data_IF_787533895401
#
_entry.id   IF_787533895401
#
_cell.length_a   1.000
_cell.length_b   1.000
_cell.length_c   1.000
_cell.angle_alpha   90.00
_cell.angle_beta   90.00
_cell.angle_gamma   90.00
#
_symmetry.space_group_name_H-M   'P 1'
#
loop_
_entity.id
_entity.type
_entity.pdbx_description
1 polymer ?
#
# COMPACT_ATOMS: atom_id res chain seq x y z
N UNK A 1 0.61 25.41 -7.44
CA UNK A 1 0.18 25.28 -8.15
C UNK A 1 -0.20 24.43 -9.40
N UNK A 2 -1.12 24.07 -9.70
CA UNK A 2 -1.73 23.04 -10.69
C UNK A 2 -2.73 22.16 -10.63
N UNK A 3 -4.53 22.68 -9.96
CA UNK A 3 -5.38 22.22 -9.91
C UNK A 3 -6.03 23.00 -11.24
N UNK A 4 -5.58 23.38 -12.43
CA UNK A 4 -6.15 24.10 -13.22
C UNK A 4 -5.97 23.39 -14.74
N UNK A 5 -4.74 22.39 -14.60
CA UNK A 5 -4.73 22.14 -15.73
C UNK A 5 -4.88 20.62 -16.23
N UNK A 6 -5.79 20.22 -15.40
CA UNK A 6 -6.37 18.46 -15.72
C UNK A 6 -7.62 19.26 -16.14
N UNK A 7 -8.07 20.29 -16.66
CA UNK A 7 -9.67 19.62 -17.43
C UNK A 7 -9.40 20.21 -18.64
N UNK A 8 -8.26 20.34 -19.04
CA UNK A 8 -7.84 21.44 -20.58
C UNK A 8 -8.03 19.59 -21.28
N UNK A 9 -7.64 18.46 -21.19
CA UNK A 9 -7.27 17.08 -22.10
C UNK A 9 -8.00 15.86 -21.60
N UNK A 10 -8.70 16.16 -20.91
CA UNK A 10 -10.05 15.37 -20.17
C UNK A 10 -11.36 14.72 -21.28
N UNK A 11 -10.97 13.19 -21.60
CA UNK A 11 -12.12 12.93 -22.97
C UNK A 11 -13.12 12.60 -21.60
N UNK A 12 -14.23 13.54 -21.69
CA UNK A 12 -15.10 12.88 -20.83
C UNK A 12 -16.00 11.96 -20.41
N UNK A 13 -15.53 10.61 -21.62
CA UNK A 13 -16.39 9.05 -21.53
C UNK A 13 -15.16 8.48 -20.19
N UNK A 14 -13.84 8.60 -20.46
CA UNK A 14 -13.20 8.52 -19.28
C UNK A 14 -13.44 8.37 -18.33
N UNK A 15 -13.71 9.56 -17.95
CA UNK A 15 -13.99 9.99 -16.79
C UNK A 15 -15.53 9.17 -16.01
N UNK A 16 -16.31 9.46 -17.07
CA UNK A 16 -17.43 8.17 -16.36
C UNK A 16 -16.83 6.71 -16.21
N UNK A 17 -15.46 6.54 -16.90
CA UNK A 17 -15.76 4.98 -16.94
C UNK A 17 -14.99 4.77 -15.54
N UNK A 18 -13.76 5.99 -15.49
CA UNK A 18 -13.43 5.82 -13.74
C UNK A 18 -14.26 6.18 -12.85
N UNK A 19 -15.13 6.38 -12.73
CA UNK A 19 -16.21 6.55 -11.56
C UNK A 19 -16.76 5.19 -11.93
N UNK A 20 -17.23 4.08 -12.75
CA UNK A 20 -17.86 3.21 -12.83
C UNK A 20 -16.60 2.13 -12.01
N UNK A 21 -15.13 2.23 -12.37
CA UNK A 21 -14.47 1.29 -11.71
C UNK A 21 -14.15 1.69 -10.68
N UNK A 22 -14.02 2.74 -10.09
CA UNK A 22 -13.77 3.02 -8.45
C UNK A 22 -15.33 2.80 -7.67
N UNK A 23 -16.02 1.98 -8.28
CA UNK A 23 -17.14 1.35 -7.12
C UNK A 23 -16.69 -0.19 -6.67
N UNK A 24 -15.72 -0.67 -7.74
CA UNK A 24 -15.01 -2.33 -7.32
C UNK A 24 -14.41 -2.15 -6.65
N UNK A 25 -14.36 -2.77 -4.94
CA UNK A 25 -13.49 -2.80 -4.23
C UNK A 25 -13.45 -4.46 -4.12
N UNK A 26 -12.74 -4.95 -2.93
CA UNK A 26 -12.81 -6.52 -2.64
C UNK A 26 -13.74 -7.02 -1.71
N UNK A 27 -14.19 -5.70 -1.08
CA UNK A 27 -15.76 -6.39 -0.60
C UNK A 27 -16.94 -6.35 -1.22
N UNK A 28 -16.76 -5.11 -2.45
CA UNK A 28 -18.21 -4.67 -3.26
C UNK A 28 -17.52 -5.58 -4.43
N UNK A 29 -17.74 -5.93 -5.34
CA UNK A 29 -17.09 -6.69 -6.23
C UNK A 29 -18.17 -6.87 -7.73
N UNK A 30 -19.33 -6.71 -7.27
CA UNK A 30 -20.37 -7.39 -8.43
C UNK A 30 -21.75 -6.35 -8.25
N UNK A 31 -21.94 -5.89 -9.42
CA UNK A 31 -23.43 -4.65 -9.84
C UNK A 31 -24.06 -5.07 -10.36
N UNK A 32 -25.46 -4.28 -10.07
CA UNK A 32 -26.12 -4.17 -11.24
C UNK A 32 -25.92 -3.08 -11.87
N UNK A 33 -26.79 -2.90 -13.41
CA UNK A 33 -26.96 -2.09 -13.82
C UNK A 33 -27.89 -0.52 -13.10
N UNK A 34 -28.72 -0.94 -12.64
CA UNK A 34 -29.09 0.20 -11.08
C UNK A 34 -28.20 0.27 -10.54
N UNK A 35 -27.62 -0.21 -9.66
CA UNK A 35 -26.32 0.54 -8.51
C UNK A 35 -25.65 1.06 -9.18
N UNK A 36 -25.09 0.65 -10.59
CA UNK A 36 -24.14 1.55 -11.02
C UNK A 36 -24.78 2.70 -10.91
N UNK A 37 -25.51 2.83 -12.26
CA UNK A 37 -26.01 3.96 -12.46
C UNK A 37 -26.52 5.18 -11.11
N UNK A 38 -27.25 4.45 -10.38
CA UNK A 38 -27.63 5.46 -9.12
C UNK A 38 -25.95 6.04 -8.27
N UNK A 39 -25.04 4.92 -8.01
CA UNK A 39 -24.07 5.15 -7.28
C UNK A 39 -23.31 6.38 -8.05
N UNK A 40 -22.76 6.13 -9.47
CA UNK A 40 -22.28 6.96 -10.40
C UNK A 40 -22.71 8.26 -10.56
N UNK A 41 -24.22 8.27 -10.71
CA UNK A 41 -24.95 9.45 -11.20
C UNK A 41 -25.04 9.68 -12.74
N UNK A 42 -24.63 8.46 -12.97
CA UNK A 42 -24.90 8.45 -14.53
C UNK A 42 -26.34 7.40 -14.76
N UNK A 43 -26.51 8.41 -16.31
CA UNK A 43 -27.96 7.58 -16.80
C UNK A 43 -27.65 6.17 -17.23
N UNK A 44 -28.89 5.16 -17.02
CA UNK A 44 -28.50 3.43 -17.51
C UNK A 44 -28.01 3.67 -18.56
N UNK A 45 -28.59 3.76 -19.71
CA UNK A 45 -28.02 4.20 -20.80
C UNK A 45 -26.43 4.45 -21.30
N UNK A 46 -25.90 5.23 -20.45
CA UNK A 46 -24.62 5.74 -20.25
C UNK A 46 -23.76 4.35 -20.06
N UNK A 47 -24.49 4.11 -18.85
CA UNK A 47 -23.15 3.25 -18.16
C UNK A 47 -23.68 2.22 -18.88
N UNK A 48 -24.92 1.25 -19.27
CA UNK A 48 -24.48 0.14 -20.18
C UNK A 48 -23.41 0.35 -21.49
N UNK A 49 -23.90 1.81 -22.03
CA UNK A 49 -22.95 1.76 -23.61
C UNK A 49 -21.51 1.24 -22.87
N UNK A 50 -20.86 1.96 -21.96
CA UNK A 50 -19.83 2.06 -21.02
C UNK A 50 -19.60 0.31 -20.91
N UNK A 51 -19.90 -0.11 -20.35
CA UNK A 51 -20.22 -1.51 -19.73
C UNK A 51 -20.07 -2.61 -20.85
N UNK A 52 -21.45 -2.06 -21.66
CA UNK A 52 -21.07 -3.18 -22.82
C UNK A 52 -19.79 -3.38 -23.85
N UNK A 53 -19.67 -1.92 -24.41
CA UNK A 53 -17.94 -1.82 -25.28
C UNK A 53 -17.05 -2.47 -24.34
N UNK A 54 -16.68 -2.26 -22.91
CA UNK A 54 -15.48 -2.86 -21.89
C UNK A 54 -15.94 -4.34 -21.74
N UNK A 55 -17.11 -5.05 -21.64
CA UNK A 55 -17.24 -6.29 -22.24
C UNK A 55 -16.62 -7.01 -23.09
N UNK A 56 -16.67 -6.66 -24.34
CA UNK A 56 -16.59 -6.71 -25.46
C UNK A 56 -14.88 -7.02 -25.24
N UNK A 57 -14.06 -6.12 -24.51
CA UNK A 57 -12.79 -5.89 -24.64
C UNK A 57 -12.37 -6.85 -23.00
N UNK A 58 -13.13 -7.64 -22.49
CA UNK A 58 -12.93 -8.33 -21.93
C UNK A 58 -12.41 -7.45 -20.38
N UNK A 59 -12.78 -6.75 -19.98
CA UNK A 59 -13.05 -5.55 -18.73
C UNK A 59 -13.91 -5.76 -18.25
N UNK A 60 -14.81 -6.06 -18.44
CA UNK A 60 -16.10 -6.46 -17.66
C UNK A 60 -16.69 -7.98 -17.89
N UNK A 61 -17.17 -8.74 -16.86
CA UNK A 61 -18.11 -9.43 -17.38
C UNK A 61 -19.37 -9.74 -16.44
N UNK A 62 -20.42 -10.01 -17.47
CA UNK A 62 -21.88 -10.12 -16.92
C UNK A 62 -22.30 -11.28 -16.95
N UNK A 63 -22.82 -11.57 -15.75
CA UNK A 63 -23.58 -12.43 -15.42
C UNK A 63 -25.01 -12.11 -15.42
N UNK A 64 -26.03 -12.87 -16.58
CA UNK A 64 -27.21 -13.08 -16.59
C UNK A 64 -28.41 -13.47 -15.66
N UNK A 65 -27.68 -14.19 -14.74
CA UNK A 65 -28.49 -15.18 -13.60
C UNK A 65 -28.73 -14.18 -12.50
N UNK A 66 -27.85 -13.31 -12.47
CA UNK A 66 -28.00 -12.03 -11.08
C UNK A 66 -27.76 -10.55 -11.67
N UNK A 67 -27.49 -10.52 -13.06
CA UNK A 67 -28.10 -9.59 -13.73
C UNK A 67 -27.38 -8.62 -13.51
N UNK A 68 -25.65 -8.74 -12.82
CA UNK A 68 -24.55 -8.32 -12.31
C UNK A 68 -23.48 -8.17 -12.93
N UNK A 69 -22.68 -7.22 -13.29
CA UNK A 69 -21.18 -6.64 -13.50
C UNK A 69 -20.34 -6.92 -12.47
N UNK A 70 -18.92 -7.70 -13.05
CA UNK A 70 -17.71 -7.65 -12.38
C UNK A 70 -16.88 -7.22 -13.04
N UNK A 71 -15.69 -7.31 -12.97
CA UNK A 71 -14.11 -7.12 -13.49
C UNK A 71 -14.27 -8.11 -14.26
N UNK A 72 -13.44 -7.63 -15.27
CA UNK A 72 -13.01 -9.20 -16.33
C UNK A 72 -11.51 -9.53 -16.49
N UNK A 73 -11.05 -10.65 -16.62
CA UNK A 73 -10.20 -11.27 -16.45
C UNK A 73 -8.53 -10.02 -17.10
N UNK A 74 -9.08 -9.07 -17.99
CA UNK A 74 -8.45 -7.99 -18.20
C UNK A 74 -7.43 -7.52 -17.56
N UNK A 75 -8.19 -7.35 -16.48
CA UNK A 75 -7.25 -6.60 -15.55
C UNK A 75 -6.39 -7.29 -14.89
N UNK A 76 -6.47 -8.45 -14.68
CA UNK A 76 -5.41 -9.07 -14.21
C UNK A 76 -4.33 -8.81 -15.06
N UNK A 77 -4.61 -9.77 -16.75
CA UNK A 77 -3.35 -9.10 -17.55
C UNK A 77 -2.48 -8.16 -17.49
N UNK A 78 -3.36 -7.07 -17.26
CA UNK A 78 -2.66 -5.76 -17.20
C UNK A 78 -1.73 -5.61 -15.85
N UNK A 79 -2.99 -6.26 -14.71
CA UNK A 79 -2.00 -5.95 -13.12
C UNK A 79 -0.76 -6.75 -13.81
N UNK A 80 -0.97 -7.85 -14.18
CA UNK A 80 0.47 -8.79 -13.95
C UNK A 80 1.59 -8.33 -14.71
N UNK A 81 1.37 -7.19 -15.87
CA UNK A 81 2.43 -6.79 -16.76
C UNK A 81 2.75 -5.41 -15.50
N UNK A 82 1.84 -4.74 -14.99
CA UNK A 82 3.10 -4.11 -14.16
C UNK A 82 3.46 -4.23 -12.65
N UNK A 83 2.41 -5.87 -12.13
CA UNK A 83 3.19 -6.35 -11.15
C UNK A 83 5.00 -7.03 -11.39
N UNK A 84 5.09 -7.90 -12.93
CA UNK A 84 6.13 -8.19 -13.27
C UNK A 84 7.13 -7.31 -13.54
N UNK A 85 6.85 -5.64 -13.94
CA UNK A 85 7.69 -4.86 -14.13
C UNK A 85 8.67 -3.39 -12.79
N UNK A 86 8.09 -4.34 -11.57
CA UNK A 86 8.22 -3.43 -10.21
C UNK A 86 10.01 -4.51 -10.23
N UNK A 87 10.75 -3.92 -10.53
CA UNK A 87 12.52 -4.78 -10.56
C UNK A 87 12.37 -4.60 -8.90
N UNK A 88 11.79 -4.06 -8.41
CA UNK A 88 12.21 -3.80 -6.73
C UNK A 88 11.77 -4.84 -6.05
N UNK A 89 10.78 -5.78 -6.66
CA UNK A 89 10.21 -6.65 -5.84
C UNK A 89 10.93 -8.11 -5.73
N UNK A 90 11.60 -8.27 -7.46
CA UNK A 90 12.51 -9.00 -7.62
C UNK A 90 13.46 -9.36 -6.50
N UNK A 91 14.06 -8.26 -6.61
CA UNK A 91 15.36 -8.37 -5.58
C UNK A 91 14.62 -8.58 -3.65
N UNK A 92 13.70 -7.85 -3.37
CA UNK A 92 13.34 -8.18 -1.97
C UNK A 92 12.44 -9.47 -1.80
N UNK A 93 11.86 -10.08 -2.73
CA UNK A 93 11.54 -11.42 -2.64
C UNK A 93 11.83 -12.41 -1.99
N UNK A 94 13.25 -12.89 -2.27
CA UNK A 94 14.10 -13.52 -1.22
C UNK A 94 13.90 -13.80 0.40
N UNK A 95 14.25 -11.89 0.65
CA UNK A 95 14.14 -11.95 1.47
C UNK A 95 12.57 -11.78 2.46
N UNK A 96 11.79 -11.37 1.93
CA UNK A 96 10.43 -11.74 2.32
C UNK A 96 10.64 -13.31 2.75
N UNK A 97 10.55 -13.79 2.37
CA UNK A 97 10.34 -15.66 2.37
C UNK A 97 11.18 -16.01 3.51
N UNK A 98 12.37 -15.49 3.88
CA UNK A 98 13.57 -15.64 4.50
C UNK A 98 12.76 -15.10 6.15
N UNK A 99 12.72 -13.79 5.75
CA UNK A 99 11.68 -12.78 7.33
C UNK A 99 10.17 -13.57 7.37
N UNK A 100 9.46 -14.11 6.82
CA UNK A 100 8.25 -14.85 6.84
C UNK A 100 9.09 -15.90 7.45
N UNK A 101 9.36 -16.95 7.03
CA UNK A 101 9.93 -17.70 7.79
C UNK A 101 10.65 -18.05 9.57
N UNK A 102 11.54 -16.99 9.90
CA UNK A 102 12.09 -16.97 10.56
C UNK A 102 11.67 -16.22 11.54
N UNK A 103 10.64 -15.29 11.42
CA UNK A 103 9.94 -14.37 12.49
C UNK A 103 8.80 -15.15 12.68
N UNK A 104 7.90 -16.08 11.65
CA UNK A 104 6.80 -16.51 11.31
C UNK A 104 5.71 -15.86 11.27
N UNK A 105 5.88 -14.69 10.40
CA UNK A 105 5.44 -13.07 10.39
C UNK A 105 4.65 -12.78 9.24
N UNK A 106 3.81 -12.20 8.69
CA UNK A 106 3.20 -11.44 7.66
C UNK A 106 3.91 -10.50 7.21
N UNK A 107 4.62 -10.37 6.08
CA UNK A 107 6.04 -9.97 5.36
C UNK A 107 5.41 -9.12 4.50
N UNK A 108 5.44 -7.38 4.31
CA UNK A 108 4.95 -6.67 3.52
C UNK A 108 6.21 -5.49 2.77
N UNK A 109 5.46 -5.15 1.54
CA UNK A 109 6.56 -4.51 0.40
C UNK A 109 5.52 -3.19 0.42
N UNK A 110 5.89 -2.39 0.83
CA UNK A 110 5.11 -0.81 0.40
C UNK A 110 5.94 0.22 0.15
N UNK A 111 5.19 1.14 -1.44
CA UNK A 111 6.16 2.07 -1.69
C UNK A 111 4.84 3.09 -1.47
N UNK A 112 5.36 4.41 -1.82
CA UNK A 112 4.77 6.07 -1.95
C UNK A 112 4.41 6.10 -3.24
N UNK A 113 3.38 6.42 -4.05
CA UNK A 113 3.23 6.36 -5.65
C UNK A 113 1.61 6.87 -5.32
N UNK A 114 1.85 8.68 -6.28
CA UNK A 114 0.45 9.50 -6.33
C UNK A 114 0.06 9.66 -4.54
N UNK A 115 0.61 9.97 -4.26
CA UNK A 115 0.12 10.42 -2.43
C UNK A 115 -0.39 9.70 -1.83
N UNK A 116 -0.36 8.27 -2.09
CA UNK A 116 -0.80 7.13 -1.73
C UNK A 116 0.17 5.82 -1.43
N UNK A 117 0.13 5.29 0.15
CA UNK A 117 1.09 3.82 -0.03
C UNK A 117 0.34 3.33 -0.50
N UNK A 118 0.97 2.18 -1.69
CA UNK A 118 0.75 1.24 -2.53
C UNK A 118 1.49 -0.29 -1.68
N UNK A 119 0.44 -1.00 -1.25
CA UNK A 119 1.30 -2.79 -0.99
C UNK A 119 1.81 -3.20 -1.97
N UNK A 120 2.58 -3.19 -2.40
CA UNK A 120 3.47 -4.19 -3.64
C UNK A 120 3.79 -5.54 -3.70
N UNK A 121 4.11 -6.23 -2.76
CA UNK A 121 4.01 -7.56 -2.34
C UNK A 121 3.33 -8.04 -1.16
N UNK A 122 3.61 -9.32 -1.02
CA UNK A 122 2.72 -9.76 0.37
C UNK A 122 3.22 -11.29 0.37
N UNK A 123 4.02 -11.41 1.82
CA UNK A 123 4.14 -13.28 1.76
C UNK A 123 3.49 -13.31 3.40
N UNK A 124 2.18 -14.44 2.98
CA UNK A 124 1.62 -14.61 4.27
C UNK A 124 1.76 -15.42 5.40
N UNK A 125 1.84 -15.14 6.56
CA UNK A 125 2.29 -15.95 7.95
C UNK A 125 1.42 -17.17 7.97
N UNK A 126 1.56 -18.40 8.27
CA UNK A 126 1.36 -19.58 8.91
C UNK A 126 0.62 -19.44 10.33
N UNK A 127 0.71 -18.01 10.54
CA UNK A 127 -0.16 -17.51 12.20
C UNK A 127 -1.48 -16.99 12.10
N UNK A 128 -2.31 -17.37 12.88
CA UNK A 128 -3.75 -17.39 13.46
C UNK A 128 -4.16 -16.05 12.65
N UNK A 129 -3.20 -15.08 12.69
CA UNK A 129 -3.35 -13.41 12.58
C UNK A 129 -3.04 -13.20 11.12
N UNK A 130 -4.45 -13.03 10.69
CA UNK A 130 -4.36 -12.35 8.96
C UNK A 130 -4.38 -11.01 9.21
N UNK A 131 -3.51 -10.61 8.50
CA UNK A 131 -3.46 -8.78 8.26
C UNK A 131 -4.41 -8.70 6.98
N UNK A 132 -5.04 -8.27 6.93
CA UNK A 132 -6.25 -7.98 6.13
C UNK A 132 -5.25 -6.40 4.92
N UNK A 133 -4.58 -7.25 4.21
CA UNK A 133 -3.94 -6.54 3.27
C UNK A 133 -3.44 -7.48 1.62
N UNK A 134 -3.73 -6.68 0.77
CA UNK A 134 -3.43 -7.18 -0.54
C UNK A 134 -2.53 -6.42 -1.29
N UNK A 135 -2.34 -7.33 -2.51
CA UNK A 135 -1.08 -6.59 -3.23
C UNK A 135 -2.08 -5.76 -4.13
N UNK A 136 -1.29 -4.54 -4.55
CA UNK A 136 -2.80 -3.64 -4.81
C UNK A 136 -3.56 -2.68 -4.26
N UNK A 137 -3.30 -3.31 -2.40
CA UNK A 137 -4.17 -1.96 -1.50
C UNK A 137 -3.44 -0.73 -1.46
N UNK A 138 -4.34 -0.06 -1.40
CA UNK A 138 -4.04 1.77 -1.43
C UNK A 138 -4.56 2.03 -0.38
N UNK A 139 -3.61 2.74 0.65
CA UNK A 139 -3.74 3.33 2.25
C UNK A 139 -3.51 5.20 2.27
N UNK A 140 -4.07 5.81 2.79
CA UNK A 140 -3.23 6.88 2.98
C UNK A 140 -1.60 6.76 3.52
N UNK A 141 -1.12 7.97 3.18
CA UNK A 141 0.51 7.92 3.46
C UNK A 141 1.05 7.62 4.76
N UNK A 142 0.17 7.59 5.81
CA UNK A 142 0.73 7.61 7.05
C UNK A 142 0.41 6.31 7.61
N UNK A 143 -0.14 5.82 6.96
CA UNK A 143 -0.76 4.27 7.44
C UNK A 143 0.21 3.40 7.82
N UNK A 144 0.09 2.75 9.22
CA UNK A 144 0.98 2.15 9.57
C UNK A 144 2.74 2.29 9.27
N UNK A 145 3.38 0.98 10.22
CA UNK A 145 4.50 1.09 9.65
C UNK A 145 5.29 1.08 8.78
N UNK A 146 4.89 0.84 7.33
CA UNK A 146 5.08 0.98 6.03
C UNK A 146 5.30 2.58 5.79
N UNK A 147 3.40 3.36 6.18
CA UNK A 147 3.31 4.37 5.71
C UNK A 147 4.33 5.46 6.61
N UNK A 148 4.29 5.08 7.70
CA UNK A 148 5.37 6.12 8.75
C UNK A 148 6.49 5.85 8.38
N UNK A 149 7.27 4.75 7.90
CA UNK A 149 8.81 4.61 7.37
C UNK A 149 8.94 5.48 6.36
N UNK A 150 7.95 5.41 5.22
CA UNK A 150 8.41 5.90 4.23
C UNK A 150 7.95 7.40 4.41
N UNK A 151 6.86 7.91 5.28
CA UNK A 151 7.28 9.91 5.41
C UNK A 151 8.34 10.40 6.27
N UNK A 152 8.74 9.47 7.45
CA UNK A 152 10.07 9.48 8.04
C UNK A 152 10.89 10.22 7.03
N UNK A 153 11.59 9.47 6.10
CA UNK A 153 12.81 9.85 5.01
C UNK A 153 12.00 10.47 3.81
N UNK A 154 10.83 11.34 3.46
CA UNK A 154 10.44 11.69 2.59
C UNK A 154 11.14 13.30 3.07
N UNK A 155 11.36 14.18 2.06
CA UNK A 155 11.43 15.52 2.17
C UNK A 155 10.22 16.63 2.65
N UNK A 156 11.29 17.36 3.64
CA UNK A 156 10.26 17.76 4.22
C UNK A 156 8.68 18.69 3.47
N UNK A 157 8.60 19.05 2.64
CA UNK A 157 8.12 19.88 1.92
C UNK A 157 6.82 18.91 1.70
N UNK A 158 7.30 17.98 0.57
CA UNK A 158 6.62 17.01 0.10
C UNK A 158 5.74 16.32 1.90
N UNK A 159 6.30 15.71 2.88
CA UNK A 159 6.03 15.08 4.02
C UNK A 159 4.78 15.89 4.35
N UNK A 160 5.55 17.39 4.47
CA UNK A 160 3.98 18.51 5.42
C UNK A 160 2.74 19.13 4.13
N UNK A 161 2.88 18.84 3.10
CA UNK A 161 1.77 18.69 2.32
C UNK A 161 1.39 17.36 2.25
N UNK A 162 1.71 16.36 2.61
CA UNK A 162 0.71 15.05 2.58
C UNK A 162 0.46 14.94 3.94
N UNK A 163 0.50 15.20 5.03
CA UNK A 163 0.34 15.11 6.55
C UNK A 163 -0.86 16.76 6.56
N UNK A 164 -1.09 17.61 6.00
CA UNK A 164 -2.08 18.87 5.62
C UNK A 164 -3.15 17.98 4.70
N UNK A 165 -2.78 17.13 4.15
CA UNK A 165 -4.06 16.53 2.83
C UNK A 165 -4.50 15.69 3.82
N UNK A 166 -4.25 14.60 4.34
CA UNK A 166 -4.32 13.41 4.87
C UNK A 166 -3.88 13.38 6.40
N UNK A 167 -5.31 13.49 6.98
CA UNK A 167 -4.93 14.50 8.59
C UNK A 167 -5.30 12.40 9.36
N UNK A 168 -4.29 12.21 10.02
CA UNK A 168 -4.15 10.54 10.78
C UNK A 168 -5.44 10.87 11.31
N UNK A 169 -6.16 9.88 11.36
CA UNK A 169 -7.32 9.29 12.05
C UNK A 169 -7.74 8.45 13.21
N UNK A 170 -8.18 8.04 14.31
CA UNK A 170 -8.28 7.01 14.90
C UNK A 170 -8.96 5.60 14.10
N UNK A 171 -8.07 4.82 14.37
CA UNK A 171 -8.05 3.57 13.75
C UNK A 171 -8.45 2.41 15.37
N UNK A 172 -7.23 2.48 16.20
CA UNK A 172 -7.32 1.66 17.06
C UNK A 172 -6.99 2.60 18.48
N UNK A 173 -7.34 2.46 19.66
CA UNK A 173 -7.25 3.55 20.74
C UNK A 173 -5.77 3.93 20.73
N UNK A 174 -4.76 2.92 20.33
CA UNK A 174 -3.31 3.43 20.53
C UNK A 174 -2.79 4.12 19.35
N UNK A 175 -3.89 4.82 18.14
CA UNK A 175 -3.33 5.39 16.95
C UNK A 175 -2.78 6.70 17.18
N UNK A 176 -1.67 6.89 16.86
CA UNK A 176 -1.55 8.40 16.63
C UNK A 176 -2.29 9.16 15.49
N UNK A 177 -3.31 10.20 16.17
CA UNK A 177 -3.48 11.39 15.75
C UNK A 177 -3.50 12.74 16.43
N UNK A 178 -3.04 12.76 17.09
CA UNK A 178 -2.15 14.22 17.06
C UNK A 178 -1.00 14.41 16.25
N UNK A 179 -0.65 15.81 15.43
CA UNK A 179 0.08 15.72 14.43
C UNK A 179 1.60 15.66 14.86
N UNK A 180 1.60 16.57 16.17
CA UNK A 180 3.21 17.40 16.58
C UNK A 180 3.65 15.86 17.14
N UNK A 181 2.86 14.87 17.58
CA UNK A 181 3.04 13.37 18.09
C UNK A 181 3.73 12.61 17.19
N UNK A 182 2.89 12.80 15.95
CA UNK A 182 3.32 11.83 14.56
C UNK A 182 4.81 12.24 14.20
N UNK A 183 4.96 13.42 13.91
CA UNK A 183 6.09 14.25 13.88
C UNK A 183 6.98 13.30 14.15
N UNK A 184 7.58 14.22 15.60
CA UNK A 184 7.97 13.53 16.62
C UNK A 184 8.22 11.72 16.16
N UNK A 185 6.99 11.17 15.74
CA UNK A 185 7.48 9.37 15.79
C UNK A 185 8.39 9.34 14.92
N UNK A 186 8.09 9.96 13.59
CA UNK A 186 8.72 10.34 12.16
C UNK A 186 10.32 10.73 12.26
N UNK A 187 10.45 11.56 13.48
CA UNK A 187 11.90 11.30 13.65
C UNK A 187 12.37 10.37 13.96
N UNK A 188 11.90 9.89 15.36
CA UNK A 188 12.53 8.57 16.01
C UNK A 188 12.24 7.58 15.22
N UNK A 189 11.78 7.28 13.83
CA UNK A 189 11.86 6.23 12.89
C UNK A 189 13.40 6.44 12.51
N UNK A 190 13.74 8.23 12.01
CA UNK A 190 14.74 8.14 11.34
C UNK A 190 15.95 8.55 11.94
N UNK A 191 15.65 8.54 13.22
CA UNK A 191 17.37 8.50 14.06
C UNK A 191 17.25 6.60 14.29
N UNK A 192 16.12 6.09 14.56
CA UNK A 192 16.71 4.34 15.05
C UNK A 192 16.29 3.56 13.81
N UNK A 193 16.17 4.42 12.54
CA UNK A 193 16.08 3.04 11.46
C UNK A 193 15.25 2.46 10.87
N UNK A 194 14.77 2.03 11.95
CA UNK A 194 13.56 1.31 12.10
C UNK A 194 12.00 2.30 12.46
N UNK A 195 10.77 2.20 11.94
CA UNK A 195 9.46 1.94 12.69
C UNK A 195 8.90 0.58 13.87
N UNK A 196 8.82 1.07 14.68
CA UNK A 196 8.15 -0.26 15.67
C UNK A 196 6.74 0.58 16.33
N UNK A 197 5.47 -0.06 16.36
CA UNK A 197 4.67 0.38 16.25
C UNK A 197 3.93 -1.18 17.41
N UNK A 198 2.73 -0.76 17.84
CA UNK A 198 2.27 -1.24 18.93
C UNK A 198 0.55 -1.55 18.80
N UNK A 199 -0.30 -2.65 18.10
CA UNK A 199 -1.57 -2.07 18.17
C UNK A 199 -1.95 -0.93 17.76
N UNK A 200 -1.50 -0.26 16.92
CA UNK A 200 -1.52 1.71 16.43
C UNK A 200 -2.65 1.38 15.02
N UNK A 201 -2.63 -0.17 14.28
CA UNK A 201 -3.48 -0.07 13.70
C UNK A 201 -4.62 -1.33 13.44
N UNK A 202 -3.91 -2.15 14.18
CA UNK A 202 -4.84 -4.13 14.53
C UNK A 202 -4.41 -3.51 15.88
N UNK A 203 -5.26 -3.80 16.67
CA UNK A 203 -5.42 -4.98 17.90
C UNK A 203 -4.36 -5.74 18.48
N UNK A 204 -3.86 -6.00 19.00
CA UNK A 204 -3.07 -7.38 19.36
C UNK A 204 -1.63 -7.43 18.67
N UNK A 205 -0.96 -6.41 17.45
CA UNK A 205 -0.39 -6.73 16.25
C UNK A 205 0.49 -5.54 16.55
N UNK A 206 1.73 -5.88 16.20
CA UNK A 206 2.86 -5.34 16.58
C UNK A 206 3.76 -5.30 14.66
N UNK A 207 3.70 -4.14 14.47
CA UNK A 207 4.28 -3.21 12.90
C UNK A 207 5.95 -3.15 13.24
N UNK A 208 6.77 -3.39 12.68
CA UNK A 208 7.86 -3.65 12.40
C UNK A 208 8.01 -3.16 10.91
N UNK A 209 8.86 -1.68 10.88
CA UNK A 209 9.24 -1.36 9.40
C UNK A 209 10.31 -0.99 9.13
N UNK A 210 11.10 -0.98 7.81
CA UNK A 210 12.58 -0.20 7.82
C UNK A 210 12.74 -0.49 6.10
N UNK A 211 13.13 0.85 5.85
CA UNK A 211 13.61 1.23 4.74
C UNK A 211 14.14 1.03 3.62
N UNK A 212 13.97 1.36 2.73
CA UNK A 212 14.85 0.11 1.65
C UNK A 212 15.11 1.57 0.23
N UNK A 213 16.59 1.62 0.26
CA UNK A 213 17.62 2.40 -0.21
C UNK A 213 17.84 2.57 -1.82
N UNK A 214 18.26 3.27 -2.43
CA UNK A 214 18.65 3.14 -4.01
C UNK A 214 20.34 3.75 -3.63
N UNK A 215 20.60 3.27 -5.10
CA UNK A 215 22.01 3.98 -5.41
C UNK A 215 22.61 5.20 -4.90
N UNK A 216 21.37 6.52 -4.84
CA UNK A 216 21.40 7.89 -4.79
C UNK A 216 21.36 7.86 -3.33
N UNK A 217 20.53 6.39 -2.33
CA UNK A 217 20.35 7.10 -0.61
C UNK A 217 19.42 7.18 -0.37
N UNK A 218 17.94 7.70 -1.70
CA UNK A 218 16.96 7.57 -1.60
C UNK A 218 15.96 6.44 -0.93
N UNK A 219 14.89 6.66 0.20
CA UNK A 219 14.36 5.57 0.54
C UNK A 219 13.07 5.62 -0.78
N UNK A 220 12.84 4.45 -1.11
CA UNK A 220 12.40 3.88 -2.38
C UNK A 220 10.94 2.78 -2.28
N UNK A 221 11.55 2.48 -1.00
CA UNK A 221 10.24 1.20 -0.36
C UNK A 221 10.12 1.45 0.79
N UNK A 222 9.84 0.93 1.78
CA UNK A 222 9.20 0.23 2.86
C UNK A 222 9.36 -1.37 3.21
N UNK A 223 9.98 -2.17 3.80
CA UNK A 223 9.70 -3.63 4.23
C UNK A 223 9.02 -3.62 5.91
N UNK A 224 8.31 -4.61 5.84
CA UNK A 224 7.62 -4.43 7.21
C UNK A 224 7.11 -5.75 7.51
N UNK A 225 7.04 -6.43 8.55
CA UNK A 225 6.58 -7.28 8.91
C UNK A 225 5.39 -6.79 10.58
N UNK A 226 4.63 -7.84 10.29
CA UNK A 226 3.53 -7.66 11.34
C UNK A 226 3.28 -9.63 12.09
N UNK A 227 3.51 -8.93 13.45
CA UNK A 227 3.98 -10.01 14.38
C UNK A 227 2.50 -9.98 15.29
N UNK A 228 2.03 -11.18 16.02
CA UNK A 228 1.26 -11.22 17.35
C UNK A 228 1.64 -10.48 18.01
N UNK A 229 1.43 -9.76 18.63
CA UNK A 229 2.04 -8.82 19.93
C UNK A 229 1.99 -10.35 21.34
N UNK A 230 0.61 -10.90 21.74
CA UNK A 230 0.90 -11.89 22.81
C UNK A 230 1.94 -12.93 22.61
N UNK A 231 2.27 -13.04 21.43
CA UNK A 231 3.67 -14.68 21.14
C UNK A 231 5.07 -13.70 21.60
N UNK A 232 5.14 -12.53 21.29
CA UNK A 232 6.91 -11.70 21.40
C UNK A 232 6.78 -11.16 22.73
N UNK A 233 8.09 -11.86 23.25
CA UNK A 233 8.97 -10.96 24.28
C UNK A 233 9.55 -9.78 23.73
N UNK A 234 10.25 -9.49 24.71
CA UNK A 234 11.24 -8.20 24.38
C UNK A 234 11.96 -8.50 23.80
N UNK A 235 13.16 -10.03 24.02
CA UNK A 235 14.16 -10.33 22.89
C UNK A 235 13.40 -10.92 21.92
N UNK A 236 12.43 -11.26 21.46
CA UNK A 236 11.85 -11.19 20.44
C UNK A 236 11.91 -10.21 19.55
N UNK A 237 11.15 -9.20 20.06
CA UNK A 237 11.61 -7.85 19.09
C UNK A 237 12.56 -7.65 18.76
N UNK A 238 13.34 -7.43 19.75
CA UNK A 238 15.05 -7.32 19.20
C UNK A 238 15.41 -8.21 18.66
N UNK A 239 15.19 -8.94 18.35
CA UNK A 239 15.88 -9.81 17.56
C UNK A 239 15.38 -9.51 15.90
N UNK A 240 13.98 -9.51 16.10
CA UNK A 240 13.04 -9.24 14.80
C UNK A 240 13.74 -7.86 13.93
N UNK A 241 13.83 -6.99 15.05
CA UNK A 241 14.64 -5.63 14.96
C UNK A 241 16.00 -5.62 13.92
N UNK A 242 17.17 -6.43 14.96
CA UNK A 242 17.97 -7.04 13.91
C UNK A 242 17.87 -7.34 12.57
N UNK A 243 17.02 -8.38 12.29
CA UNK A 243 17.04 -9.51 11.10
C UNK A 243 16.50 -8.21 9.96
N UNK A 244 15.03 -7.49 10.34
CA UNK A 244 14.65 -6.56 9.50
C UNK A 244 15.76 -5.52 8.99
N UNK A 245 16.52 -5.02 9.85
CA UNK A 245 17.89 -4.19 9.49
C UNK A 245 18.93 -4.98 8.73
N UNK A 246 19.00 -6.27 8.75
CA UNK A 246 20.38 -6.82 8.22
C UNK A 246 19.55 -7.25 6.77
N UNK A 247 18.40 -7.23 6.46
CA UNK A 247 18.06 -7.41 5.30
C UNK A 247 17.40 -6.12 4.28
N UNK A 248 17.33 -5.26 5.31
CA UNK A 248 17.22 -3.93 4.48
C UNK A 248 18.66 -3.21 4.00
N UNK A 249 19.70 -3.50 4.97
CA UNK A 249 20.90 -3.50 4.09
C UNK A 249 21.01 -3.83 2.80
N UNK A 250 20.99 -5.18 3.11
CA UNK A 250 21.09 -6.40 2.10
C UNK A 250 20.57 -5.85 0.75
N UNK A 251 19.19 -5.34 0.98
CA UNK A 251 18.62 -5.87 0.09
C UNK A 251 18.85 -4.17 -0.87
N UNK A 252 19.32 -2.94 0.07
CA UNK A 252 19.61 -1.98 -0.19
C UNK A 252 20.77 -1.43 -1.19
N UNK A 253 21.66 -2.36 -0.81
CA UNK A 253 23.07 -2.77 -1.24
C UNK A 253 22.67 -3.27 -2.48
N UNK A 254 22.19 -4.20 -3.04
CA UNK A 254 21.76 -5.27 -4.47
C UNK A 254 20.82 -3.95 -5.59
N UNK A 255 20.31 -3.00 -4.54
CA UNK A 255 19.85 -1.53 -5.56
C UNK A 255 20.84 -0.67 -5.62
N UNK A 256 22.25 -0.81 -5.16
CA UNK A 256 23.22 -0.14 -5.27
C UNK A 256 23.84 1.37 -4.36
N UNK A 257 23.40 0.86 -3.13
CA UNK A 257 23.44 1.86 -2.34
C UNK A 257 24.56 1.84 -1.35
N UNK A 258 25.50 2.28 -1.34
CA UNK A 258 26.95 2.39 -0.76
C UNK A 258 27.01 3.20 1.01
N UNK A 259 26.52 2.76 1.91
CA UNK A 259 26.79 3.48 3.15
C UNK A 259 28.17 4.17 3.48
N UNK A 260 29.37 3.86 2.73
CA UNK A 260 30.47 4.31 3.13
C UNK A 260 30.73 5.62 2.06
N UNK A 261 29.64 5.78 0.96
CA UNK A 261 30.22 7.07 0.42
C UNK A 261 29.26 7.96 0.46
N UNK A 262 28.51 8.51 1.86
CA UNK A 262 27.91 9.54 2.67
C UNK A 262 28.68 10.16 3.83
N UNK A 263 29.12 9.55 4.43
CA UNK A 263 30.05 10.27 5.25
C UNK A 263 30.78 11.05 4.56
#
# INVERSE_FOLDING_TARGET
>A
MNSKNHQQYSVKVLGKLTKILDLFTYTENSFTLEQISKKTHLSKATAFRILKTLEQYGFFTYNPVEETYTLGLRFLELGGIVYASLSIRNIVSPYMETLGHSLRATVLLGIIKDDHLFYIDKRESESIIRVSSYVGLKRPPYYGMLGMTLLAYMEDEEKQRLLTMYKPYKITEKTITDIEKFKQKLDEIKRLGYCLERSTVIEGVIGLGVPIRNFSGKVVAALGVALPEFQMKEKDIKRAIGEMLDASQAISRKLGHNAEKQG
#
